data_IF_037180715482
#
_entry.id   IF_037180715482
#
_cell.length_a   1.000
_cell.length_b   1.000
_cell.length_c   1.000
_cell.angle_alpha   90.00
_cell.angle_beta   90.00
_cell.angle_gamma   90.00
#
_symmetry.space_group_name_H-M   'P 1'
#
loop_
_entity.id
_entity.type
_entity.pdbx_description
1 polymer ?
#
# COMPACT_ATOMS: atom_id res chain seq x y z
N UNK A 1 -1.81 -22.63 -5.76
CA UNK A 1 -3.36 -22.24 -4.80
C UNK A 1 -2.83 -20.39 -5.12
N UNK A 2 -1.33 -20.29 -4.04
CA UNK A 2 -1.04 -19.05 -3.84
C UNK A 2 -1.17 -18.21 -5.64
N UNK A 3 -0.04 -18.52 -6.81
CA UNK A 3 -0.75 -17.79 -7.95
C UNK A 3 -2.05 -17.09 -8.53
N UNK A 4 -2.95 -18.56 -8.24
CA UNK A 4 -4.32 -18.04 -8.37
C UNK A 4 -4.70 -17.40 -8.08
N UNK A 5 -4.91 -16.99 -6.31
CA UNK A 5 -4.95 -15.75 -5.61
C UNK A 5 -4.71 -14.68 -6.24
N UNK A 6 -3.11 -14.55 -6.17
CA UNK A 6 -2.36 -13.59 -6.26
C UNK A 6 -2.73 -12.65 -7.82
N UNK A 7 -3.21 -13.70 -8.93
CA UNK A 7 -3.56 -12.82 -10.04
C UNK A 7 -4.94 -12.11 -9.37
N UNK A 8 -6.29 -13.40 -9.41
CA UNK A 8 -7.56 -12.64 -8.69
C UNK A 8 -7.55 -11.53 -7.62
N UNK A 9 -6.99 -11.55 -7.16
CA UNK A 9 -6.44 -10.58 -6.23
C UNK A 9 -6.04 -8.73 -6.69
N UNK A 10 -5.15 -9.27 -7.45
CA UNK A 10 -4.17 -8.16 -7.86
C UNK A 10 -5.92 -7.44 -9.47
N UNK A 11 -6.52 -8.99 -10.65
CA UNK A 11 -7.26 -8.43 -11.55
C UNK A 11 -8.33 -7.39 -10.14
N UNK A 12 -8.95 -8.09 -9.68
CA UNK A 12 -10.04 -7.37 -8.69
C UNK A 12 -9.76 -6.13 -8.34
N UNK A 13 -8.29 -5.72 -7.91
CA UNK A 13 -7.95 -4.58 -7.00
C UNK A 13 -7.82 -3.51 -8.57
N UNK A 14 -7.18 -4.23 -9.99
CA UNK A 14 -7.09 -3.45 -11.02
C UNK A 14 -8.37 -2.76 -11.48
N UNK A 15 -9.45 -3.76 -11.70
CA UNK A 15 -10.62 -3.47 -12.18
C UNK A 15 -11.51 -2.82 -11.00
N UNK A 16 -11.18 -2.66 -9.82
CA UNK A 16 -11.99 -1.52 -8.72
C UNK A 16 -11.55 -0.49 -8.76
N UNK A 17 -10.36 -0.16 -9.33
CA UNK A 17 -9.42 1.14 -9.48
C UNK A 17 -10.47 1.70 -10.70
N UNK A 18 -10.49 0.78 -11.96
CA UNK A 18 -10.48 1.16 -13.16
C UNK A 18 -11.59 1.74 -13.00
N UNK A 19 -12.89 0.89 -11.90
CA UNK A 19 -14.35 1.71 -12.30
C UNK A 19 -14.76 2.34 -11.33
N UNK A 20 -13.88 2.56 -10.54
CA UNK A 20 -13.86 3.90 -9.63
C UNK A 20 -13.27 4.92 -10.37
N UNK A 21 -12.17 4.73 -11.12
CA UNK A 21 -11.69 6.03 -11.94
C UNK A 21 -12.74 6.47 -13.03
N UNK A 22 -12.99 5.35 -13.89
CA UNK A 22 -14.50 5.69 -15.00
C UNK A 22 -15.96 6.35 -14.54
N UNK A 23 -16.22 5.59 -13.23
CA UNK A 23 -17.44 6.38 -12.64
C UNK A 23 -17.59 8.03 -12.15
N UNK A 24 -15.79 8.61 -11.44
CA UNK A 24 -15.73 9.63 -11.26
C UNK A 24 -15.59 11.09 -12.60
N UNK A 25 -14.50 10.11 -13.58
CA UNK A 25 -14.85 10.94 -14.51
C UNK A 25 -16.34 11.42 -14.72
N UNK A 26 -17.13 10.63 -15.43
CA UNK A 26 -18.80 10.97 -15.53
C UNK A 26 -19.24 11.64 -14.15
N UNK A 27 -19.24 11.58 -12.82
CA UNK A 27 -19.30 12.90 -12.04
C UNK A 27 -19.49 14.29 -12.59
N UNK A 28 -17.56 13.81 -12.76
CA UNK A 28 -16.85 15.41 -13.32
C UNK A 28 -17.54 16.27 -14.48
N UNK A 29 -18.64 16.03 -14.99
CA UNK A 29 -18.70 16.64 -16.48
C UNK A 29 -19.51 17.20 -16.27
N UNK A 30 -20.54 16.93 -15.05
CA UNK A 30 -21.47 18.19 -14.19
C UNK A 30 -20.66 19.36 -13.36
N UNK A 31 -19.95 19.46 -13.54
CA UNK A 31 -19.00 20.43 -12.42
C UNK A 31 -17.86 20.56 -13.24
N UNK A 32 -18.04 20.73 -14.50
CA UNK A 32 -17.00 21.88 -14.96
C UNK A 32 -17.54 23.43 -15.70
N UNK A 33 -18.03 24.36 -15.03
CA UNK A 33 -18.13 25.68 -15.05
C UNK A 33 -16.67 26.38 -14.13
N UNK A 34 -15.62 26.41 -14.27
CA UNK A 34 -14.92 26.90 -13.77
C UNK A 34 -13.83 25.98 -12.89
N UNK A 35 -12.63 25.73 -13.48
CA UNK A 35 -11.40 26.42 -13.26
C UNK A 35 -10.37 25.62 -13.92
N UNK A 36 -9.85 26.78 -14.88
CA UNK A 36 -8.89 26.21 -15.61
C UNK A 36 -7.65 26.41 -14.96
N UNK A 37 -6.93 25.08 -14.52
CA UNK A 37 -5.48 25.52 -14.03
C UNK A 37 -4.84 24.10 -13.96
N UNK A 38 -4.15 23.88 -15.65
CA UNK A 38 -4.09 22.93 -15.88
C UNK A 38 -2.50 22.63 -14.94
N UNK A 39 -2.27 21.55 -14.23
CA UNK A 39 -1.05 21.49 -13.62
C UNK A 39 -0.15 20.71 -14.41
N UNK A 40 1.00 20.48 -15.03
CA UNK A 40 1.92 19.83 -15.24
C UNK A 40 1.88 18.28 -15.09
N UNK A 41 1.62 17.13 -15.70
CA UNK A 41 1.36 15.77 -15.27
C UNK A 41 2.62 14.82 -14.46
N UNK A 42 3.28 15.80 -14.38
CA UNK A 42 4.80 15.71 -13.78
C UNK A 42 5.46 15.83 -12.27
N UNK A 43 4.19 16.24 -11.11
CA UNK A 43 4.35 16.84 -9.80
C UNK A 43 4.13 15.43 -8.99
N UNK A 44 4.73 14.18 -9.14
CA UNK A 44 5.06 13.41 -8.15
C UNK A 44 6.51 13.53 -7.01
N UNK A 45 7.84 14.58 -7.54
CA UNK A 45 8.27 14.61 -6.63
C UNK A 45 7.76 16.64 -6.58
N UNK A 46 7.18 17.14 -6.59
CA UNK A 46 6.45 18.95 -5.95
C UNK A 46 7.52 19.17 -4.63
N UNK A 47 8.91 19.45 -5.35
CA UNK A 47 9.14 20.00 -4.09
C UNK A 47 8.94 21.67 -3.98
N UNK A 48 7.87 22.12 -3.42
CA UNK A 48 7.59 23.47 -2.91
C UNK A 48 8.52 23.58 -2.10
N UNK A 49 9.12 25.20 -2.42
CA UNK A 49 10.23 25.87 -2.09
C UNK A 49 9.85 26.33 -0.44
N UNK A 50 8.61 25.80 0.26
CA UNK A 50 8.65 26.26 1.73
C UNK A 50 7.97 25.23 2.54
N UNK A 51 8.71 24.24 2.20
CA UNK A 51 8.32 23.00 2.65
C UNK A 51 9.30 22.79 4.11
N UNK A 52 8.61 22.78 5.14
CA UNK A 52 9.96 22.58 6.69
C UNK A 52 10.72 21.29 6.44
N UNK A 53 12.03 21.30 6.82
CA UNK A 53 12.92 19.55 6.81
C UNK A 53 11.91 18.48 6.78
N UNK A 54 11.71 18.24 7.92
CA UNK A 54 11.04 17.40 8.24
C UNK A 54 9.56 16.97 7.28
N UNK A 55 8.79 17.38 7.18
CA UNK A 55 8.15 17.61 5.42
C UNK A 55 8.97 16.84 4.12
N UNK A 56 10.20 17.45 3.90
CA UNK A 56 10.74 17.29 3.11
C UNK A 56 10.95 15.32 3.39
N UNK A 57 11.46 14.95 4.82
CA UNK A 57 11.89 13.81 5.15
C UNK A 57 10.83 12.80 4.55
N UNK A 58 9.72 13.06 5.17
CA UNK A 58 8.92 11.97 5.47
C UNK A 58 8.34 11.70 3.77
N UNK A 59 8.77 12.87 2.96
CA UNK A 59 7.97 12.47 1.64
C UNK A 59 9.03 11.74 0.45
N UNK A 60 10.33 11.92 1.28
CA UNK A 60 11.80 11.30 0.75
C UNK A 60 11.34 9.76 1.81
N UNK A 61 11.08 9.57 2.41
CA UNK A 61 10.86 7.96 3.26
C UNK A 61 9.82 7.52 2.62
N UNK A 62 8.63 8.43 2.48
CA UNK A 62 7.64 7.57 1.57
C UNK A 62 8.14 6.87 -0.39
N UNK A 63 8.41 8.13 -0.54
CA UNK A 63 9.06 7.61 -2.09
C UNK A 63 9.86 6.27 -1.71
N UNK A 64 11.24 6.40 -1.18
CA UNK A 64 12.00 5.14 -0.85
C UNK A 64 11.48 3.52 -0.60
N UNK A 65 10.14 4.19 0.59
CA UNK A 65 9.58 2.89 0.82
C UNK A 65 8.74 2.97 0.21
N UNK A 66 8.10 3.20 -1.01
CA UNK A 66 7.29 2.71 -2.11
C UNK A 66 8.52 1.89 -3.09
N UNK A 67 9.16 2.98 -3.47
CA UNK A 67 10.46 1.86 -4.33
C UNK A 67 10.92 0.76 -3.99
N UNK A 68 11.35 0.75 -2.49
CA UNK A 68 11.63 -0.69 -1.72
C UNK A 68 10.97 -1.87 -1.90
N UNK A 69 9.23 -1.20 -1.39
CA UNK A 69 8.02 -2.36 -1.70
C UNK A 69 7.92 -2.70 -3.24
N UNK A 70 8.59 -1.92 -4.24
CA UNK A 70 8.26 -1.96 -5.78
C UNK A 70 9.53 -3.11 -5.88
N UNK A 71 10.41 -3.31 -5.40
CA UNK A 71 11.16 -4.05 -5.99
C UNK A 71 11.16 -5.23 -5.33
N UNK A 72 11.00 -5.29 -3.87
CA UNK A 72 10.47 -6.44 -3.04
C UNK A 72 9.39 -7.34 -3.80
N UNK A 73 8.67 -6.59 -4.41
CA UNK A 73 7.56 -7.09 -5.14
C UNK A 73 7.66 -7.29 -6.41
N UNK A 74 8.01 -7.06 -6.96
CA UNK A 74 8.67 -7.43 -8.71
C UNK A 74 9.41 -8.68 -8.62
N UNK A 75 10.56 -8.41 -7.43
CA UNK A 75 11.49 -9.87 -7.27
C UNK A 75 10.25 -10.70 -6.48
N UNK A 76 9.74 -11.01 -5.87
CA UNK A 76 9.01 -11.97 -5.51
C UNK A 76 7.85 -12.44 -5.87
N UNK A 77 7.38 -11.63 -6.85
CA UNK A 77 6.22 -11.87 -7.21
C UNK A 77 6.81 -12.69 -8.89
N UNK A 78 7.66 -12.13 -9.86
CA UNK A 78 8.58 -12.20 -10.88
C UNK A 78 8.28 -13.81 -11.26
N UNK A 79 9.08 -14.37 -10.59
CA UNK A 79 9.43 -15.67 -10.16
C UNK A 79 8.18 -16.73 -10.02
N UNK A 80 7.07 -16.54 -9.27
CA UNK A 80 6.00 -16.97 -8.18
C UNK A 80 5.29 -17.01 -9.31
N UNK A 81 5.20 -15.70 -10.04
CA UNK A 81 3.62 -15.55 -10.95
C UNK A 81 3.85 -16.60 -11.85
N UNK A 82 5.23 -16.44 -13.00
CA UNK A 82 5.56 -16.59 -14.01
C UNK A 82 5.48 -18.47 -14.14
N UNK A 83 6.70 -18.42 -13.33
CA UNK A 83 7.17 -20.10 -13.09
C UNK A 83 6.93 -21.34 -11.74
N UNK A 84 6.22 -20.59 -11.10
CA UNK A 84 5.33 -20.94 -9.54
C UNK A 84 7.46 -21.51 -9.00
N UNK A 85 8.19 -20.63 -9.21
CA UNK A 85 9.54 -21.01 -8.72
C UNK A 85 9.81 -19.90 -7.50
N UNK A 86 10.65 -20.81 -6.71
CA UNK A 86 11.06 -19.68 -5.72
C UNK A 86 12.67 -18.97 -5.93
N UNK A 87 12.71 -17.61 -5.44
CA UNK A 87 13.49 -17.05 -5.49
C UNK A 87 14.80 -17.61 -4.79
N UNK A 88 15.99 -17.19 -5.98
CA UNK A 88 17.26 -17.33 -6.00
C UNK A 88 17.86 -16.66 -6.37
N UNK A 89 19.43 -16.70 -6.33
CA UNK A 89 20.34 -15.74 -6.22
C UNK A 89 20.41 -14.29 -6.19
N UNK A 90 20.98 -13.53 -7.44
CA UNK A 90 20.95 -12.15 -7.19
C UNK A 90 19.25 -11.45 -6.74
N UNK A 91 18.15 -11.95 -7.13
CA UNK A 91 16.73 -11.69 -7.10
C UNK A 91 16.62 -11.73 -5.42
N UNK A 92 16.98 -13.00 -4.85
CA UNK A 92 17.12 -12.90 -3.36
C UNK A 92 17.33 -11.95 -2.53
N UNK A 93 18.96 -11.81 -3.18
CA UNK A 93 20.03 -10.61 -2.31
C UNK A 93 19.14 -9.67 -2.80
N UNK A 94 18.33 -9.43 -3.88
CA UNK A 94 17.82 -7.29 -4.19
C UNK A 94 16.77 -7.39 -2.94
N UNK A 95 16.21 -8.83 -2.83
CA UNK A 95 14.93 -9.21 -2.17
C UNK A 95 15.10 -8.63 -0.74
N UNK A 96 16.03 -9.59 -0.37
CA UNK A 96 16.25 -9.33 1.48
C UNK A 96 17.04 -8.09 1.47
N UNK A 97 17.79 -7.36 0.43
CA UNK A 97 18.79 -6.25 0.86
C UNK A 97 17.38 -5.04 1.00
N UNK A 98 16.71 -5.50 0.46
CA UNK A 98 15.36 -3.82 0.11
C UNK A 98 14.71 -3.74 1.71
N UNK A 99 14.15 -5.15 1.92
CA UNK A 99 13.72 -5.45 3.56
C UNK A 99 13.94 -4.49 4.27
N UNK A 100 15.40 -3.77 4.51
CA UNK A 100 15.80 -3.71 6.15
C UNK A 100 15.37 -1.55 5.46
N UNK A 101 15.73 -1.52 4.67
CA UNK A 101 15.55 -0.02 4.08
C UNK A 101 13.88 -0.24 3.95
N UNK A 102 13.32 -0.91 3.10
CA UNK A 102 11.69 -0.36 3.77
C UNK A 102 11.16 -0.83 5.09
N UNK A 103 11.66 -1.36 5.62
CA UNK A 103 11.39 -1.05 7.28
C UNK A 103 11.57 0.11 8.05
N UNK A 104 13.00 -0.06 7.79
CA UNK A 104 13.60 1.93 8.48
C UNK A 104 12.61 2.63 7.93
N UNK A 105 12.31 3.06 6.75
CA UNK A 105 10.90 3.58 6.09
C UNK A 105 9.66 4.05 6.37
N UNK A 106 9.44 2.62 6.64
CA UNK A 106 7.85 2.16 7.13
C UNK A 106 7.72 2.51 8.66
N UNK A 107 8.57 2.43 9.67
CA UNK A 107 8.80 2.73 10.86
C UNK A 107 8.92 4.32 11.08
N UNK A 108 9.57 4.98 10.71
CA UNK A 108 9.23 6.03 10.30
C UNK A 108 8.37 7.07 10.10
N UNK A 109 7.93 5.97 8.86
CA UNK A 109 6.29 6.86 8.73
C UNK A 109 5.59 6.77 9.21
N UNK A 110 5.52 5.88 9.81
CA UNK A 110 4.16 5.08 11.05
C UNK A 110 4.05 6.38 12.31
N UNK A 111 5.48 6.38 12.70
CA UNK A 111 6.00 7.52 14.01
C UNK A 111 5.58 8.83 13.34
N UNK A 112 6.04 8.94 12.33
CA UNK A 112 5.39 10.62 11.46
C UNK A 112 4.27 10.70 10.80
N UNK A 113 3.77 9.88 10.83
CA UNK A 113 2.27 10.10 10.41
C UNK A 113 1.07 9.50 11.04
N UNK A 114 1.33 8.94 11.90
CA UNK A 114 0.40 7.71 12.77
C UNK A 114 -0.54 8.82 13.17
N UNK A 115 -0.32 10.15 13.84
CA UNK A 115 -1.25 11.21 13.97
C UNK A 115 -2.38 11.61 13.50
N UNK A 116 -1.79 11.90 11.62
CA UNK A 116 -2.55 12.25 10.78
C UNK A 116 -3.40 11.25 10.79
N UNK A 117 -2.99 9.63 10.73
CA UNK A 117 -3.94 8.86 10.08
C UNK A 117 -4.64 8.81 11.61
N UNK A 118 -4.41 9.24 12.27
CA UNK A 118 -5.61 9.11 13.42
C UNK A 118 -7.27 8.56 13.02
N UNK A 119 -7.82 7.50 13.15
CA UNK A 119 -9.01 7.50 12.83
C UNK A 119 -10.21 8.63 14.13
N UNK A 120 -10.77 9.61 13.73
CA UNK A 120 -11.76 10.55 14.45
C UNK A 120 -13.01 9.67 14.73
N UNK A 121 -13.60 9.96 15.65
CA UNK A 121 -15.24 9.61 16.17
C UNK A 121 -16.11 9.39 14.95
N UNK A 122 -16.08 10.32 14.24
CA UNK A 122 -16.95 10.06 12.23
C UNK A 122 -16.79 9.58 11.73
N UNK A 123 -15.37 9.32 11.27
CA UNK A 123 -14.86 8.47 10.91
C UNK A 123 -15.01 6.87 11.30
N UNK A 124 -15.13 6.83 12.36
CA UNK A 124 -15.22 5.24 12.99
C UNK A 124 -17.03 4.78 13.27
N UNK A 125 -17.56 6.39 13.39
CA UNK A 125 -19.17 6.19 13.22
C UNK A 125 -19.29 5.57 11.48
N UNK A 126 -18.66 6.19 10.51
CA UNK A 126 -19.01 6.00 8.99
C UNK A 126 -18.54 4.22 9.13
N UNK A 127 -17.49 3.98 9.73
CA UNK A 127 -17.24 2.51 9.47
C UNK A 127 -17.88 1.61 10.05
N UNK A 128 -18.70 1.91 11.24
CA UNK A 128 -19.39 1.15 11.80
C UNK A 128 -20.62 0.96 10.85
N UNK A 129 -21.31 2.21 10.28
CA UNK A 129 -22.10 2.05 9.83
C UNK A 129 -22.15 1.36 8.33
N UNK A 130 -20.99 1.34 7.58
CA UNK A 130 -20.79 0.65 6.67
C UNK A 130 -20.43 -0.89 7.27
N UNK A 131 -19.92 -1.17 8.26
CA UNK A 131 -20.10 -2.45 8.83
C UNK A 131 -21.47 -3.30 8.56
N UNK A 132 -21.94 -2.29 8.85
CA UNK A 132 -23.88 -2.62 9.37
C UNK A 132 -24.32 -2.67 7.99
N UNK A 133 -23.88 -2.86 6.75
CA UNK A 133 -24.07 -2.21 5.55
C UNK A 133 -25.66 -1.23 5.36
N UNK A 134 -25.60 -0.33 6.17
CA UNK A 134 -26.11 1.05 6.29
C UNK A 134 -25.76 2.22 5.23
N UNK A 135 -26.89 2.97 4.53
CA UNK A 135 -26.30 4.15 3.77
C UNK A 135 -25.72 5.23 5.08
N UNK A 136 -23.73 5.41 3.74
CA UNK A 136 -23.33 6.70 4.74
C UNK A 136 -23.59 7.67 3.55
N UNK A 137 -23.91 9.24 3.60
CA UNK A 137 -23.55 9.87 2.26
C UNK A 137 -21.69 10.09 2.40
N UNK A 138 -21.10 9.14 1.61
CA UNK A 138 -19.57 9.46 1.67
C UNK A 138 -18.83 10.85 0.58
N UNK A 139 -19.89 11.95 1.64
CA UNK A 139 -18.83 13.37 0.83
C UNK A 139 -17.69 13.41 1.72
N UNK A 140 -16.53 13.33 0.78
CA UNK A 140 -15.28 13.60 1.67
C UNK A 140 -14.22 12.92 2.76
N UNK A 141 -15.04 11.36 3.17
CA UNK A 141 -14.10 11.17 4.18
C UNK A 141 -12.88 10.57 3.66
N UNK A 142 -11.80 10.93 4.64
CA UNK A 142 -10.40 10.26 4.54
C UNK A 142 -10.52 8.75 4.89
N UNK A 143 -11.52 7.93 5.54
CA UNK A 143 -11.49 7.08 6.60
C UNK A 143 -10.62 5.46 5.13
N UNK A 144 -11.39 5.53 4.17
CA UNK A 144 -10.26 4.35 3.38
C UNK A 144 -8.73 4.58 3.33
N UNK A 145 -8.91 5.93 3.33
CA UNK A 145 -6.79 6.13 3.00
C UNK A 145 -6.10 6.07 4.72
N UNK A 146 -6.72 6.30 5.98
CA UNK A 146 -6.42 5.98 7.04
C UNK A 146 -6.55 4.31 7.31
N UNK A 147 -7.68 4.10 6.78
CA UNK A 147 -8.05 2.35 6.97
C UNK A 147 -6.05 1.15 5.90
N UNK A 148 -6.18 2.41 5.02
CA UNK A 148 -5.25 1.31 4.26
C UNK A 148 -3.66 1.72 4.37
N UNK A 149 -3.71 2.83 5.08
CA UNK A 149 -2.54 3.15 5.69
C UNK A 149 -1.87 2.41 6.99
N UNK A 150 -3.05 1.93 7.79
CA UNK A 150 -3.00 1.16 9.19
C UNK A 150 -3.11 0.21 8.78
N UNK A 151 -3.76 -0.78 7.84
CA UNK A 151 -3.30 -1.69 7.22
C UNK A 151 -2.34 -2.60 7.07
N UNK A 152 -1.58 -1.72 5.96
CA UNK A 152 -0.21 -1.48 5.75
C UNK A 152 0.95 -1.73 6.82
N UNK A 153 0.43 -0.62 7.60
CA UNK A 153 1.56 -0.78 8.63
C UNK A 153 1.44 -2.37 9.63
N UNK A 154 -0.10 -2.63 10.16
CA UNK A 154 0.06 -3.99 10.55
C UNK A 154 0.53 -4.85 9.89
N UNK A 155 0.07 -5.04 8.63
CA UNK A 155 0.14 -6.23 7.72
C UNK A 155 1.99 -6.26 7.42
N UNK A 156 3.15 -5.18 7.37
CA UNK A 156 4.16 -5.26 7.24
C UNK A 156 5.09 -6.10 8.57
N UNK A 157 4.26 -5.97 9.79
CA UNK A 157 4.74 -6.74 11.45
C UNK A 157 4.86 -8.49 10.51
N UNK A 158 3.81 -8.92 10.41
CA UNK A 158 3.50 -10.57 10.21
C UNK A 158 4.29 -10.84 9.08
N UNK A 159 4.40 -9.74 8.43
CA UNK A 159 5.00 -10.24 7.10
C UNK A 159 6.63 -9.99 6.87
N UNK A 160 7.29 -9.38 7.79
CA UNK A 160 8.65 -9.19 8.62
C UNK A 160 9.13 -10.43 9.53
N UNK A 161 8.23 -10.79 10.56
CA UNK A 161 8.23 -11.71 11.65
C UNK A 161 8.62 -12.53 10.89
N UNK A 162 7.42 -13.22 10.05
CA UNK A 162 7.32 -14.57 9.30
C UNK A 162 8.79 -15.35 8.53
N UNK A 163 8.99 -14.20 7.84
CA UNK A 163 10.32 -14.44 6.97
C UNK A 163 11.63 -14.48 7.91
N UNK A 164 11.83 -12.99 8.32
CA UNK A 164 12.74 -13.31 9.92
C UNK A 164 12.81 -14.60 10.60
N UNK A 165 11.35 -15.49 11.51
CA UNK A 165 11.72 -16.56 11.75
C UNK A 165 12.59 -17.44 10.81
N UNK A 166 11.74 -17.77 9.85
CA UNK A 166 11.85 -18.48 8.71
C UNK A 166 14.14 -19.03 8.19
N UNK A 167 14.59 -17.60 8.25
CA UNK A 167 16.38 -17.57 8.27
C UNK A 167 16.54 -17.84 9.41
N UNK A 168 16.20 -17.96 10.97
CA UNK A 168 16.67 -18.12 11.74
C UNK A 168 16.63 -19.80 11.86
N UNK A 169 16.40 -20.86 11.64
CA UNK A 169 15.69 -21.76 11.73
C UNK A 169 14.85 -22.00 13.18
N UNK A 170 14.37 -21.40 13.65
CA UNK A 170 13.71 -21.09 14.73
C UNK A 170 12.66 -22.87 14.93
N UNK A 171 12.34 -23.07 14.06
CA UNK A 171 11.05 -23.69 14.29
C UNK A 171 11.71 -25.09 12.99
N UNK A 172 10.66 -26.26 13.78
CA UNK A 172 10.61 -27.62 12.45
C UNK A 172 10.20 -26.92 11.06
N UNK A 173 10.46 -28.17 10.60
CA UNK A 173 9.85 -28.14 8.85
C UNK A 173 8.95 -27.59 8.46
N UNK A 174 7.93 -28.09 9.16
CA UNK A 174 6.35 -28.13 8.99
C UNK A 174 5.84 -26.14 9.53
N UNK A 175 6.34 -26.13 10.29
CA UNK A 175 6.39 -24.83 11.41
C UNK A 175 6.96 -23.40 9.83
N UNK A 176 8.19 -23.62 9.31
CA UNK A 176 8.42 -23.15 8.31
C UNK A 176 7.84 -22.58 7.37
N UNK A 177 7.31 -23.76 6.76
CA UNK A 177 6.16 -24.26 5.48
C UNK A 177 5.29 -22.94 5.94
N UNK A 178 4.62 -22.96 7.12
CA UNK A 178 3.53 -21.59 7.51
C UNK A 178 4.17 -21.16 7.84
N UNK A 179 4.96 -20.31 8.01
CA UNK A 179 5.97 -18.98 8.47
C UNK A 179 5.82 -18.10 7.06
N UNK A 180 6.58 -19.43 5.76
CA UNK A 180 6.67 -19.00 4.51
C UNK A 180 5.05 -18.42 4.27
N UNK A 181 4.11 -19.43 3.89
CA UNK A 181 2.87 -19.38 3.66
C UNK A 181 2.60 -17.94 4.36
N UNK A 182 2.20 -17.66 5.34
CA UNK A 182 2.54 -15.98 5.92
C UNK A 182 2.77 -15.31 5.33
N UNK A 183 4.01 -15.23 5.24
CA UNK A 183 4.85 -14.08 4.78
C UNK A 183 4.11 -13.66 3.23
N UNK A 184 4.26 -14.95 2.65
CA UNK A 184 3.43 -14.71 0.84
C UNK A 184 2.30 -14.25 0.71
N UNK A 185 1.03 -14.35 1.83
CA UNK A 185 -0.23 -13.80 1.84
C UNK A 185 -0.43 -12.39 2.65
N UNK A 186 0.35 -12.53 3.25
CA UNK A 186 0.93 -11.03 4.53
C UNK A 186 1.30 -9.93 3.60
N UNK A 187 2.32 -10.64 2.34
CA UNK A 187 3.00 -9.83 1.33
C UNK A 187 2.08 -9.25 0.45
N UNK A 188 1.64 -10.36 -0.05
CA UNK A 188 0.34 -9.54 -1.14
C UNK A 188 -0.42 -8.96 -0.54
N UNK A 189 -1.11 -9.26 0.36
CA UNK A 189 -2.19 -8.20 0.92
C UNK A 189 -1.38 -6.79 1.22
N UNK A 190 -0.21 -7.09 1.58
CA UNK A 190 0.43 -5.73 1.84
C UNK A 190 0.65 -4.64 0.70
N UNK A 191 1.10 -5.43 -0.46
CA UNK A 191 1.35 -4.85 -1.86
C UNK A 191 -0.21 -4.27 -2.10
N UNK A 192 -1.13 -5.03 -2.25
CA UNK A 192 -2.63 -4.33 -2.14
C UNK A 192 -3.07 -3.79 -1.27
N UNK A 193 -2.93 -3.60 -0.69
CA UNK A 193 -3.15 -2.45 0.44
C UNK A 193 -2.20 -0.90 -0.28
N UNK A 194 -0.72 -1.06 -0.18
CA UNK A 194 -0.47 -0.16 -0.54
C UNK A 194 -0.63 0.42 -1.99
N UNK A 195 -1.25 -0.66 -2.74
CA UNK A 195 -1.34 0.09 -4.05
C UNK A 195 -2.63 1.19 -4.06
N UNK A 196 -3.79 0.19 -3.25
CA UNK A 196 -5.07 1.19 -2.98
C UNK A 196 -5.06 2.37 -2.29
N UNK A 197 -3.94 2.45 -1.60
CA UNK A 197 -3.43 3.66 -0.62
C UNK A 197 -2.74 4.37 -2.01
N UNK A 198 -1.68 4.52 -2.58
CA UNK A 198 -1.02 4.95 -3.37
C UNK A 198 -2.28 5.85 -4.38
N UNK A 199 -3.53 4.97 -4.54
CA UNK A 199 -3.87 5.47 -5.41
C UNK A 199 -4.98 6.64 -4.82
N UNK A 200 -5.60 6.06 -3.65
CA UNK A 200 -6.27 6.92 -2.83
C UNK A 200 -5.56 8.40 -2.72
N UNK A 201 -4.48 8.39 -2.30
CA UNK A 201 -3.28 9.66 -2.08
C UNK A 201 -3.19 10.54 -3.51
N UNK A 202 -2.97 9.85 -4.53
CA UNK A 202 -2.83 10.45 -5.23
C UNK A 202 -3.84 10.96 -6.14
N UNK A 203 -5.20 10.30 -6.25
CA UNK A 203 -7.00 11.04 -6.16
C UNK A 203 -7.00 12.34 -5.74
N UNK A 204 -6.31 12.09 -4.26
CA UNK A 204 -6.76 13.05 -3.44
C UNK A 204 -6.15 14.28 -3.99
N UNK A 205 -4.77 14.73 -4.26
CA UNK A 205 -3.85 15.45 -4.75
C UNK A 205 -4.45 15.79 -6.11
N UNK A 206 -5.41 15.70 -6.69
CA UNK A 206 -5.98 15.89 -7.89
C UNK A 206 -7.05 16.45 -8.75
N UNK A 207 -7.87 16.25 -6.75
CA UNK A 207 -8.98 17.01 -6.45
C UNK A 207 -8.93 18.92 -6.63
#
# INVERSE_FOLDING_TARGET
>A
MFQAISWGSLIVIFIGILIHYLSSIDGGKKTKAKSDQKKPPFWWCGWEKGLGCLSKLKRIAAVVAVACLMVMAVTAFSGRLAVDELMSGYVLMLHVGSAPVFIGCVVFLLITWAHQCRLTQVEWEELTKRIRFQSVEAKGSGLFRKLTFWGAMFLTVPASLSIVSVMFTLFGTHEQEVLFQVHQYTSLALVSFAIVHIYLVLRQQSK
#
